data_IF_962515214589
#
_entry.id   IF_962515214589
#
_cell.length_a   1.000
_cell.length_b   1.000
_cell.length_c   1.000
_cell.angle_alpha   90.00
_cell.angle_beta   90.00
_cell.angle_gamma   90.00
#
_symmetry.space_group_name_H-M   'P 1'
#
loop_
_entity.id
_entity.type
_entity.pdbx_description
1 polymer ?
#
# COMPACT_ATOMS: atom_id res chain seq x y z
N UNK A 1 -13.43 1.91 11.15
CA UNK A 1 -11.61 1.81 10.43
C UNK A 1 -11.28 1.60 9.36
N UNK A 2 -10.88 2.27 8.60
CA UNK A 2 -10.82 2.52 6.95
C UNK A 2 -9.75 1.44 7.07
N UNK A 3 -9.99 0.72 5.30
CA UNK A 3 -8.58 0.73 4.81
C UNK A 3 -9.00 0.70 2.64
N UNK A 4 -8.39 1.91 2.66
CA UNK A 4 -8.76 2.36 0.91
C UNK A 4 -7.47 2.35 0.14
N UNK A 5 -7.26 2.12 -0.85
CA UNK A 5 -6.12 2.79 -1.55
C UNK A 5 -6.82 3.91 -2.82
N UNK A 6 -6.51 4.93 -2.82
CA UNK A 6 -6.70 5.81 -3.92
C UNK A 6 -6.17 6.30 -5.04
N UNK A 7 -6.24 6.08 -6.30
CA UNK A 7 -5.09 6.29 -7.61
C UNK A 7 -5.33 7.35 -7.67
N UNK A 8 -3.92 8.41 -7.59
CA UNK A 8 -3.67 9.34 -7.68
C UNK A 8 -2.46 9.47 -8.84
N UNK A 9 -2.02 8.60 -9.70
CA UNK A 9 -1.59 8.22 -10.68
C UNK A 9 -1.29 7.22 -11.95
N UNK A 10 -1.71 6.96 -12.51
CA UNK A 10 -1.85 5.46 -13.34
C UNK A 10 -1.16 5.37 -14.43
N UNK A 11 -0.45 6.51 -15.08
CA UNK A 11 0.90 6.38 -16.14
C UNK A 11 1.99 6.03 -15.94
N UNK A 12 2.37 4.85 -17.14
CA UNK A 12 3.77 4.60 -17.31
C UNK A 12 4.77 5.96 -18.07
N UNK A 13 5.68 6.22 -17.65
CA UNK A 13 7.26 6.87 -17.97
C UNK A 13 6.62 8.14 -17.80
N UNK A 14 5.53 8.91 -19.13
CA UNK A 14 5.80 10.04 -19.29
C UNK A 14 4.42 10.92 -18.92
N UNK A 15 3.96 11.91 -18.10
CA UNK A 15 2.44 12.13 -17.71
C UNK A 15 1.69 12.46 -19.17
N UNK A 16 0.16 11.89 -19.10
CA UNK A 16 -0.70 12.57 -20.38
C UNK A 16 -1.50 13.49 -20.03
N UNK A 17 -2.08 13.93 -20.40
CA UNK A 17 -3.26 14.73 -20.28
C UNK A 17 -4.49 14.48 -19.52
N UNK A 18 -4.65 13.16 -19.53
CA UNK A 18 -5.60 12.28 -18.73
C UNK A 18 -4.88 11.75 -17.99
N UNK A 19 -3.56 11.35 -17.45
CA UNK A 19 -3.31 10.42 -16.51
C UNK A 19 -1.71 11.08 -16.02
N UNK A 20 -1.58 11.49 -15.12
CA UNK A 20 -0.52 11.59 -14.02
C UNK A 20 0.35 10.08 -13.99
N UNK A 21 1.81 10.80 -13.50
CA UNK A 21 2.71 9.53 -13.57
C UNK A 21 2.56 8.49 -12.01
N UNK A 22 3.03 7.45 -11.85
CA UNK A 22 2.77 6.50 -10.88
C UNK A 22 2.52 7.42 -9.23
N UNK A 23 1.47 6.99 -8.42
CA UNK A 23 1.26 7.61 -7.43
C UNK A 23 0.12 6.91 -6.44
N UNK A 24 -0.07 6.55 -5.03
CA UNK A 24 -1.45 5.84 -4.43
C UNK A 24 -1.11 5.95 -3.25
N UNK A 25 -2.62 6.79 -3.10
CA UNK A 25 -2.52 7.23 -1.03
C UNK A 25 -3.30 5.92 -0.75
N UNK A 26 -2.78 4.92 0.07
CA UNK A 26 -3.12 4.28 1.28
C UNK A 26 -3.52 4.80 2.28
N UNK A 27 -4.84 4.31 2.62
CA UNK A 27 -5.33 4.76 3.82
C UNK A 27 -5.69 3.87 4.82
N UNK A 28 -5.05 3.92 5.98
CA UNK A 28 -5.17 2.79 6.95
C UNK A 28 -5.31 3.63 8.09
N UNK A 29 -6.72 3.04 8.81
CA UNK A 29 -7.16 3.54 10.18
C UNK A 29 -7.23 5.01 10.23
N UNK A 30 -6.99 5.77 8.84
CA UNK A 30 -7.04 7.64 8.81
C UNK A 30 -5.52 8.22 9.03
N UNK A 31 -4.51 7.16 9.17
CA UNK A 31 -3.39 7.59 8.63
C UNK A 31 -2.98 6.99 7.15
N UNK A 32 -2.40 8.16 6.32
CA UNK A 32 -1.87 8.24 4.88
C UNK A 32 -0.69 7.45 4.75
N UNK A 33 -0.03 6.75 3.58
CA UNK A 33 0.85 6.60 3.40
C UNK A 33 1.00 6.14 2.11
N UNK A 34 2.05 7.32 1.11
CA UNK A 34 1.92 7.80 -0.23
C UNK A 34 3.15 6.07 -0.47
N UNK A 35 2.47 5.62 -1.78
CA UNK A 35 3.45 4.99 -2.47
C UNK A 35 3.36 5.36 -4.01
N UNK A 36 4.83 5.31 -4.10
CA UNK A 36 5.52 6.08 -4.94
C UNK A 36 4.78 7.82 -5.15
N UNK A 37 5.70 8.65 -5.98
CA UNK A 37 5.73 10.03 -5.85
C UNK A 37 5.59 10.86 -7.06
N UNK A 38 5.07 10.55 -8.16
CA UNK A 38 5.52 10.98 -9.75
C UNK A 38 5.11 12.15 -9.75
N UNK A 39 5.56 13.02 -10.57
CA UNK A 39 5.49 14.25 -11.17
C UNK A 39 3.82 14.55 -10.62
N UNK A 40 3.91 16.21 -10.11
CA UNK A 40 1.83 16.30 -10.06
C UNK A 40 1.43 15.79 -8.66
N UNK A 41 2.27 14.56 -8.09
CA UNK A 41 1.54 14.33 -6.70
C UNK A 41 0.79 14.96 -6.27
N UNK A 42 1.70 16.01 -5.91
CA UNK A 42 0.72 17.02 -4.43
C UNK A 42 -0.24 17.91 -4.81
N UNK A 43 -0.61 17.90 -5.96
CA UNK A 43 -1.67 18.31 -7.12
C UNK A 43 -2.80 17.14 -6.83
N UNK A 44 -2.61 16.68 -6.90
CA UNK A 44 -3.43 15.01 -7.02
C UNK A 44 -4.18 15.28 -5.38
N UNK A 45 -3.21 15.01 -4.82
CA UNK A 45 -3.44 14.44 -3.41
C UNK A 45 -4.17 16.09 -3.18
N UNK A 46 -4.04 16.76 -3.16
CA UNK A 46 -5.34 18.02 -2.87
C UNK A 46 -6.62 17.72 -3.74
N UNK A 47 -6.68 17.43 -5.13
CA UNK A 47 -7.58 17.65 -6.59
C UNK A 47 -8.52 15.93 -5.32
N UNK A 48 -8.29 15.51 -4.80
CA UNK A 48 -8.71 14.07 -4.56
C UNK A 48 -8.83 13.57 -2.93
N UNK A 49 -9.05 14.95 -2.21
CA UNK A 49 -9.17 15.38 -0.86
C UNK A 49 -8.03 14.53 0.12
N UNK A 50 -7.09 14.14 -0.62
CA UNK A 50 -6.15 13.34 0.77
C UNK A 50 -5.28 14.49 1.74
N UNK A 51 -5.49 14.41 2.42
CA UNK A 51 -4.89 15.51 3.46
C UNK A 51 -2.86 15.12 3.60
N UNK A 52 -2.47 16.19 3.10
CA UNK A 52 -1.13 15.64 2.98
C UNK A 52 -0.14 15.88 4.37
N UNK A 53 -1.03 16.59 5.41
CA UNK A 53 -0.54 16.47 6.51
C UNK A 53 -0.70 15.21 7.27
N UNK A 54 -1.95 14.54 7.10
CA UNK A 54 -1.81 12.82 7.87
C UNK A 54 -1.12 11.81 7.32
N UNK A 55 0.11 12.05 6.01
CA UNK A 55 0.95 11.21 5.72
C UNK A 55 2.05 10.54 6.07
N UNK A 56 2.33 9.75 6.67
CA UNK A 56 3.14 9.29 8.12
C UNK A 56 4.16 8.44 7.49
N UNK A 57 4.32 7.96 6.13
CA UNK A 57 5.40 7.35 5.23
C UNK A 57 4.94 7.46 4.16
N UNK A 58 6.13 7.94 2.92
CA UNK A 58 6.77 7.40 1.81
C UNK A 58 7.36 6.49 1.01
N UNK A 59 6.66 5.17 0.64
CA UNK A 59 7.70 4.03 -0.02
C UNK A 59 7.78 4.51 -1.52
N UNK A 60 8.73 4.64 -2.00
CA UNK A 60 9.18 4.91 -3.46
C UNK A 60 9.58 2.85 -3.80
N UNK A 61 9.63 2.71 -5.16
CA UNK A 61 9.50 1.39 -5.15
C UNK A 61 11.24 1.24 -6.15
N UNK A 62 11.34 2.28 -6.79
CA UNK A 62 12.47 2.57 -7.40
C UNK A 62 12.58 4.00 -7.80
N UNK A 63 13.74 3.95 -8.21
CA UNK A 63 14.27 5.61 -9.02
C UNK A 63 14.45 6.22 -10.16
N UNK A 64 13.22 5.62 -11.22
CA UNK A 64 12.54 5.89 -12.42
C UNK A 64 11.93 7.49 -11.64
N UNK A 65 11.84 8.56 -12.41
CA UNK A 65 11.47 10.00 -12.84
C UNK A 65 10.07 9.72 -12.16
N UNK A 66 9.10 9.39 -13.18
CA UNK A 66 7.37 9.01 -12.89
C UNK A 66 7.19 7.97 -11.97
N UNK A 67 8.49 7.80 -10.91
CA UNK A 67 7.89 7.32 -9.25
C UNK A 67 8.40 7.82 -7.99
N UNK A 68 9.41 9.22 -8.55
CA UNK A 68 9.94 9.81 -7.33
C UNK A 68 9.89 11.23 -7.61
N UNK A 69 9.63 12.01 -8.56
CA UNK A 69 9.68 13.44 -9.28
C UNK A 69 8.94 14.15 -8.21
N UNK A 70 7.71 13.44 -7.93
CA UNK A 70 6.77 14.58 -7.55
C UNK A 70 7.43 14.55 -5.93
N UNK A 71 8.30 14.17 -5.02
CA UNK A 71 8.69 14.14 -3.86
C UNK A 71 9.48 15.20 -3.02
N UNK A 72 10.25 15.91 -4.19
CA UNK A 72 10.40 16.61 -3.61
C UNK A 72 9.81 18.05 -3.45
N UNK A 73 8.94 18.18 -4.95
CA UNK A 73 8.18 19.93 -4.46
C UNK A 73 7.13 19.41 -3.58
N UNK A 74 6.08 17.82 -3.16
CA UNK A 74 5.95 17.40 -1.99
C UNK A 74 6.32 18.04 -0.61
N UNK A 75 7.64 17.40 -0.43
CA UNK A 75 8.54 17.83 1.04
C UNK A 75 8.38 19.60 1.13
N UNK A 76 9.01 20.08 0.15
CA UNK A 76 8.51 21.81 0.15
C UNK A 76 7.33 21.89 0.38
N UNK A 77 6.27 21.71 -0.25
CA UNK A 77 4.65 21.72 0.16
C UNK A 77 4.07 21.77 1.59
N UNK A 78 4.71 20.11 1.92
CA UNK A 78 4.60 20.04 3.54
C UNK A 78 5.13 21.03 4.58
N UNK A 79 6.09 21.93 4.49
CA UNK A 79 6.52 22.57 4.99
C UNK A 79 5.63 24.13 4.87
N UNK A 80 5.21 24.05 3.83
CA UNK A 80 4.60 25.31 3.17
C UNK A 80 3.02 25.03 4.27
N UNK A 81 2.21 23.67 4.17
CA UNK A 81 1.15 23.66 5.39
C UNK A 81 1.13 23.01 6.21
N UNK A 82 2.45 23.42 7.11
CA UNK A 82 3.41 23.55 8.32
C UNK A 82 3.30 22.14 8.53
N UNK A 83 3.80 21.55 8.45
CA UNK A 83 4.07 20.12 8.75
C UNK A 83 5.18 19.91 9.92
N UNK A 84 5.19 19.73 11.03
CA UNK A 84 6.38 19.33 12.19
C UNK A 84 6.63 18.17 12.59
N UNK A 85 6.20 17.28 12.31
CA UNK A 85 6.41 16.01 12.42
C UNK A 85 6.83 15.09 11.39
N UNK A 86 8.24 14.40 11.70
CA UNK A 86 8.99 13.75 10.62
C UNK A 86 8.27 13.32 9.86
N UNK A 87 9.24 13.45 7.97
CA UNK A 87 8.44 12.54 7.51
C UNK A 87 9.44 11.43 7.35
N UNK A 88 8.75 9.73 6.98
CA UNK A 88 9.83 9.11 6.70
C UNK A 88 9.08 8.69 5.32
N UNK A 89 10.79 8.18 5.34
CA UNK A 89 10.88 7.81 3.15
C UNK A 89 11.68 6.85 3.06
N UNK A 90 10.76 5.74 2.28
CA UNK A 90 11.35 4.23 2.59
C UNK A 90 11.83 4.14 1.17
N UNK A 91 13.15 4.23 0.63
CA UNK A 91 13.58 4.07 -0.70
C UNK A 91 15.22 3.25 -1.02
N UNK A 92 15.09 3.06 -1.98
CA UNK A 92 16.42 2.27 -2.60
C UNK A 92 17.44 2.81 -2.41
N UNK A 93 19.00 2.36 -1.96
CA UNK A 93 20.22 3.33 -1.75
C UNK A 93 20.64 4.45 -2.19
N UNK A 94 20.75 4.71 -3.63
CA UNK A 94 21.02 6.05 -4.27
C UNK A 94 20.02 6.94 -3.94
N UNK A 95 18.99 6.88 -3.22
CA UNK A 95 18.04 7.82 -2.64
C UNK A 95 18.45 8.81 -1.73
N UNK A 96 19.05 8.41 -0.90
CA UNK A 96 20.18 9.17 0.01
C UNK A 96 20.93 10.12 -0.58
N UNK A 97 21.68 10.04 -1.73
CA UNK A 97 22.06 11.30 -1.97
C UNK A 97 21.41 12.18 -2.65
N UNK A 98 20.21 11.70 -3.27
CA UNK A 98 20.04 12.57 -4.16
C UNK A 98 18.79 13.66 -3.15
N UNK A 99 18.36 12.92 -1.93
CA UNK A 99 17.95 13.52 -0.80
C UNK A 99 19.03 14.68 -0.48
N UNK A 100 19.86 14.07 0.05
CA UNK A 100 21.12 15.41 0.97
C UNK A 100 21.21 16.27 -0.12
N UNK A 101 21.46 16.19 -1.50
CA UNK A 101 21.24 17.09 -2.25
C UNK A 101 20.54 18.21 -2.52
N UNK A 102 19.03 17.63 -2.75
CA UNK A 102 18.02 18.51 -2.79
C UNK A 102 17.68 19.63 -1.78
N UNK A 103 18.61 18.60 -0.25
CA UNK A 103 17.81 19.33 0.97
C UNK A 103 18.74 20.25 1.27
N UNK A 104 20.00 20.26 0.60
CA UNK A 104 21.05 21.39 0.54
C UNK A 104 20.66 22.61 -0.03
N UNK A 105 20.35 22.15 -1.22
CA UNK A 105 19.98 23.61 -2.06
C UNK A 105 18.44 24.52 -2.18
N UNK A 106 17.72 23.22 -2.18
CA UNK A 106 15.85 23.81 -1.96
C UNK A 106 15.57 24.13 -0.61
N UNK A 107 15.85 23.07 0.32
CA UNK A 107 14.56 23.05 1.30
C UNK A 107 15.50 23.11 2.53
N UNK A 108 16.70 24.38 2.82
CA UNK A 108 17.41 24.64 3.94
C UNK A 108 17.13 24.67 5.10
N UNK A 109 16.00 25.19 5.24
CA UNK A 109 15.21 25.25 6.51
C UNK A 109 13.64 24.41 6.94
N UNK A 110 13.89 23.54 6.64
CA UNK A 110 12.64 23.10 6.81
C UNK A 110 12.25 22.39 8.20
N UNK A 111 10.93 23.06 8.99
CA UNK A 111 10.35 22.96 10.12
C UNK A 111 10.28 21.68 10.50
N UNK A 112 10.03 20.15 9.75
CA UNK A 112 10.64 19.21 10.37
C UNK A 112 11.77 18.21 9.74
N UNK A 113 11.92 17.10 9.60
CA UNK A 113 12.77 16.35 9.18
C UNK A 113 12.41 15.32 8.58
N UNK A 114 13.18 15.24 7.39
CA UNK A 114 12.62 14.08 6.05
C UNK A 114 13.96 12.58 6.67
N UNK A 115 13.31 11.76 7.33
CA UNK A 115 14.16 10.52 7.74
C UNK A 115 14.17 9.70 6.79
N UNK A 116 15.20 9.39 6.01
CA UNK A 116 15.15 7.83 4.54
C UNK A 116 15.38 7.09 5.64
N UNK A 117 15.14 5.81 5.41
CA UNK A 117 15.60 4.37 5.14
C UNK A 117 15.35 3.88 4.07
N UNK A 118 16.51 2.94 3.84
CA UNK A 118 17.19 2.33 2.79
C UNK A 118 16.12 0.98 2.54
N UNK A 119 16.01 0.68 1.57
CA UNK A 119 14.97 -0.47 1.15
C UNK A 119 15.86 -0.80 0.56
N UNK A 120 16.19 -2.42 1.18
CA UNK A 120 17.20 -3.65 0.23
C UNK A 120 15.82 -4.24 -0.74
N UNK A 121 15.71 -4.07 -2.20
CA UNK A 121 15.49 -4.42 -3.06
C UNK A 121 15.34 -6.15 -3.49
N UNK A 122 16.24 -6.34 -3.11
CA UNK A 122 16.63 -8.19 -3.11
C UNK A 122 16.19 -9.00 -1.97
N UNK A 123 15.66 -8.11 -0.84
CA UNK A 123 15.03 -9.07 0.57
C UNK A 123 13.50 -8.50 0.48
N UNK A 124 12.58 -9.03 1.33
CA UNK A 124 11.43 -9.67 1.43
C UNK A 124 11.61 -9.27 3.43
N UNK A 125 11.36 -8.08 3.67
CA UNK A 125 12.04 -7.63 4.78
C UNK A 125 10.80 -6.29 5.57
N UNK A 126 10.60 -6.47 6.73
CA UNK A 126 9.77 -5.72 7.43
C UNK A 126 9.79 -4.35 7.60
N UNK A 127 9.20 -3.02 6.63
CA UNK A 127 10.03 -1.66 6.54
C UNK A 127 9.70 -1.09 7.71
N UNK A 128 8.17 -1.29 7.95
CA UNK A 128 7.60 -0.31 8.57
C UNK A 128 6.65 -1.13 9.68
N UNK A 129 6.80 -1.01 10.81
CA UNK A 129 5.54 -1.83 11.77
C UNK A 129 4.95 -0.34 12.84
N UNK A 130 3.91 -0.83 13.24
CA UNK A 130 3.37 0.24 14.04
C UNK A 130 2.16 -0.65 14.91
N UNK A 131 1.44 0.02 16.13
CA UNK A 131 0.33 -1.03 16.43
C UNK A 131 -0.67 -1.45 15.50
N UNK A 132 -0.82 -1.22 14.36
CA UNK A 132 -2.09 -1.57 13.65
C UNK A 132 -1.95 -2.42 12.36
N UNK A 133 -0.32 -1.86 12.00
CA UNK A 133 -0.23 -2.48 10.34
C UNK A 133 1.47 -2.77 10.40
N UNK A 134 1.59 -3.64 9.36
CA UNK A 134 2.80 -3.78 8.94
C UNK A 134 3.30 -3.51 7.53
N UNK A 135 4.33 -2.95 7.00
CA UNK A 135 4.89 -3.03 5.38
C UNK A 135 6.27 -3.96 5.60
N UNK A 136 5.42 -4.76 4.28
CA UNK A 136 7.14 -5.38 4.07
C UNK A 136 7.47 -4.77 2.51
N UNK A 137 8.87 -4.97 2.00
CA UNK A 137 9.39 -5.10 0.59
C UNK A 137 8.97 -6.24 0.42
N UNK A 138 8.72 -6.06 -1.18
CA UNK A 138 8.67 -7.41 -2.26
C UNK A 138 9.48 -6.88 -3.29
N UNK A 139 10.44 -7.75 -3.17
CA UNK A 139 11.09 -7.91 -4.54
C UNK A 139 10.56 -8.16 -5.56
N UNK A 140 11.48 -7.15 -6.92
CA UNK A 140 10.70 -6.60 -7.97
C UNK A 140 11.90 -7.64 -9.36
N UNK A 141 11.27 -7.75 -10.11
CA UNK A 141 11.69 -7.54 -11.60
C UNK A 141 12.12 -6.89 -12.40
N UNK A 142 12.33 -5.90 -12.52
CA UNK A 142 12.80 -4.81 -13.30
C UNK A 142 14.57 -4.46 -13.89
N UNK A 143 14.71 -3.68 -14.69
CA UNK A 143 15.77 -2.88 -15.10
C UNK A 143 16.45 -1.77 -14.21
N UNK A 144 16.39 -1.46 -12.87
CA UNK A 144 16.79 -0.87 -11.86
C UNK A 144 15.75 -1.69 -10.60
N UNK A 145 17.22 -1.62 -9.44
CA UNK A 145 16.86 -1.85 -8.56
C UNK A 145 15.24 -1.42 -7.94
N UNK A 146 14.38 -2.55 -7.75
CA UNK A 146 13.00 -1.82 -7.62
C UNK A 146 12.53 -2.90 -6.63
N UNK A 147 11.85 -2.41 -5.81
CA UNK A 147 10.49 -3.32 -5.14
C UNK A 147 9.29 -2.39 -5.04
N UNK A 148 8.29 -3.84 -4.47
CA UNK A 148 6.77 -3.58 -4.56
C UNK A 148 6.52 -3.19 -2.89
N UNK A 149 5.39 -3.38 -2.38
CA UNK A 149 5.37 -2.79 -1.16
C UNK A 149 3.71 -4.37 -0.41
N UNK A 150 4.10 -4.78 0.55
CA UNK A 150 2.85 -5.42 0.81
C UNK A 150 2.17 -4.42 2.46
N UNK A 151 1.41 -3.91 2.79
CA UNK A 151 0.66 -3.75 3.62
C UNK A 151 -0.07 -4.89 4.00
N UNK A 152 -0.05 -5.19 5.50
CA UNK A 152 -0.60 -5.94 6.32
C UNK A 152 -1.24 -5.55 7.74
N UNK A 153 -2.45 -5.68 7.76
CA UNK A 153 -3.03 -5.22 8.97
C UNK A 153 -2.64 -6.07 10.24
N UNK A 154 -2.05 -5.89 11.67
CA UNK A 154 -2.03 -6.61 12.55
C UNK A 154 -3.57 -6.81 12.64
N UNK A 155 -3.69 -8.33 13.63
CA UNK A 155 -4.73 -8.57 14.67
C UNK A 155 -5.54 -7.55 15.02
N UNK A 156 -6.70 -7.30 14.86
CA UNK A 156 -7.38 -6.36 16.15
C UNK A 156 -7.12 -7.26 17.10
N UNK A 157 -7.61 -6.74 18.43
CA UNK A 157 -7.72 -6.83 20.15
C UNK A 157 -9.44 -7.89 19.80
N UNK A 158 -9.27 -8.40 20.65
CA UNK A 158 -10.26 -9.38 21.07
C UNK A 158 -11.42 -8.48 21.11
N UNK A 159 -12.94 -8.71 20.70
CA UNK A 159 -14.16 -8.13 21.40
C UNK A 159 -14.43 -9.23 22.33
N UNK A 160 -15.01 -8.42 23.52
CA UNK A 160 -16.15 -9.54 24.78
C UNK A 160 -17.34 -8.88 23.89
N UNK A 161 -17.38 -10.20 24.31
CA UNK A 161 -19.47 -10.07 23.98
C UNK A 161 -19.83 -9.53 25.20
N UNK A 162 -21.14 -8.63 24.95
CA UNK A 162 -21.42 -7.49 25.64
C UNK A 162 -22.50 -8.55 26.52
N UNK A 163 -23.25 -9.99 26.14
CA UNK A 163 -24.06 -10.09 26.50
C UNK A 163 -23.20 -11.48 27.91
N UNK A 164 -22.32 -11.60 27.79
CA UNK A 164 -21.06 -12.06 28.75
C UNK A 164 -20.59 -11.24 29.74
N UNK A 165 -20.31 -10.52 29.26
CA UNK A 165 -19.93 -8.77 30.58
C UNK A 165 -21.17 -8.83 31.62
N UNK A 166 -22.18 -8.99 31.11
CA UNK A 166 -23.60 -8.99 31.69
C UNK A 166 -23.64 -10.35 33.18
N UNK A 167 -23.83 -11.24 31.93
CA UNK A 167 -24.09 -12.97 32.51
C UNK A 167 -22.82 -12.85 33.47
N UNK A 168 -21.74 -12.63 33.50
CA UNK A 168 -20.37 -13.01 34.55
C UNK A 168 -20.00 -11.83 35.12
N UNK A 169 -20.85 -10.76 35.27
CA UNK A 169 -20.52 -9.26 36.08
C UNK A 169 -18.95 -9.02 35.76
N UNK A 170 -18.33 -8.93 34.40
CA UNK A 170 -17.24 -9.27 33.95
C UNK A 170 -16.68 -6.74 34.71
N UNK A 171 -15.36 -7.12 35.49
CA UNK A 171 -15.19 -6.04 36.09
C UNK A 171 -13.99 -5.19 34.23
N UNK A 172 -13.77 -3.98 34.38
CA UNK A 172 -13.03 -3.24 33.42
C UNK A 172 -11.70 -4.19 33.27
N UNK A 173 -11.67 -4.66 34.61
CA UNK A 173 -9.76 -5.44 33.96
C UNK A 173 -9.83 -6.58 33.83
N UNK A 174 -10.89 -7.16 34.07
CA UNK A 174 -11.31 -9.18 33.01
C UNK A 174 -11.41 -8.40 32.15
N UNK A 175 -12.37 -7.69 31.77
CA UNK A 175 -12.44 -7.53 30.43
C UNK A 175 -11.04 -7.20 29.67
N UNK A 176 -10.70 -6.18 29.91
CA UNK A 176 -9.29 -5.75 29.52
C UNK A 176 -8.58 -7.15 29.35
N UNK A 177 -8.45 -7.88 30.46
CA UNK A 177 -7.58 -9.53 30.30
C UNK A 177 -8.11 -10.42 29.30
N UNK A 178 -9.13 -10.37 29.21
CA UNK A 178 -9.94 -10.90 28.43
C UNK A 178 -9.84 -10.73 27.02
N UNK A 179 -9.78 -9.02 26.15
CA UNK A 179 -9.09 -9.05 25.13
C UNK A 179 -7.86 -8.85 24.86
N UNK A 180 -6.84 -9.22 25.76
CA UNK A 180 -5.55 -9.65 25.72
C UNK A 180 -5.55 -11.30 25.30
N UNK A 181 -6.28 -12.27 25.66
CA UNK A 181 -6.62 -13.18 25.12
C UNK A 181 -6.50 -14.29 26.29
N UNK A 182 -6.36 -13.22 27.73
CA UNK A 182 -6.56 -14.25 29.19
C UNK A 182 -7.72 -14.72 29.10
N UNK A 183 -7.95 -15.88 29.80
CA UNK A 183 -9.11 -16.62 30.86
C UNK A 183 -9.06 -15.73 32.13
N UNK A 184 -10.25 -15.82 32.41
CA UNK A 184 -10.96 -14.67 33.57
C UNK A 184 -11.37 -15.98 34.62
N UNK A 185 -10.89 -15.43 36.13
CA UNK A 185 -11.15 -16.29 36.97
C UNK A 185 -12.20 -15.39 37.80
N UNK A 186 -13.34 -15.47 37.64
CA UNK A 186 -14.66 -15.39 38.83
C UNK A 186 -14.49 -15.33 39.80
N UNK A 187 -14.98 -14.31 40.83
CA UNK A 187 -14.97 -14.83 42.46
C UNK A 187 -15.83 -15.82 43.09
N UNK A 188 -16.11 -16.50 42.37
CA UNK A 188 -16.75 -17.92 42.83
C UNK A 188 -16.04 -19.19 42.91
N UNK A 189 -14.46 -18.75 41.84
CA UNK A 189 -13.71 -19.39 41.75
C UNK A 189 -13.67 -20.04 40.39
N UNK A 190 -14.51 -20.19 40.04
CA UNK A 190 -14.92 -20.82 38.41
C UNK A 190 -13.88 -19.88 37.64
N UNK A 191 -13.14 -20.88 36.24
CA UNK A 191 -12.94 -20.23 35.72
C UNK A 191 -13.12 -20.78 34.15
N UNK A 192 -13.42 -19.29 33.33
CA UNK A 192 -14.00 -19.21 31.87
C UNK A 192 -12.85 -18.85 30.79
N UNK A 193 -13.16 -20.22 30.20
CA UNK A 193 -12.18 -19.67 29.09
C UNK A 193 -12.15 -18.55 27.86
N UNK A 194 -10.80 -18.15 27.56
CA UNK A 194 -11.21 -16.84 26.42
C UNK A 194 -11.92 -17.06 25.42
N UNK A 195 -12.29 -18.25 24.71
CA UNK A 195 -12.72 -18.49 23.74
C UNK A 195 -14.12 -18.37 24.09
N UNK A 196 -14.65 -18.24 25.61
CA UNK A 196 -15.79 -18.83 25.44
C UNK A 196 -16.49 -17.23 25.71
N UNK A 197 -15.34 -16.13 26.28
CA UNK A 197 -16.09 -15.55 26.66
C UNK A 197 -15.50 -13.43 25.08
N UNK A 198 -14.84 -14.46 24.21
CA UNK A 198 -14.22 -13.06 23.09
C UNK A 198 -14.79 -14.00 22.10
N UNK A 199 -14.37 -12.81 20.75
CA UNK A 199 -14.71 -13.21 19.22
C UNK A 199 -13.29 -12.26 18.73
N UNK A 200 -13.45 -12.50 17.68
CA UNK A 200 -12.63 -11.69 16.44
C UNK A 200 -13.42 -10.88 15.65
N UNK A 201 -12.92 -9.55 15.81
CA UNK A 201 -14.30 -8.96 15.32
C UNK A 201 -13.80 -8.45 13.86
N UNK A 202 -12.51 -8.71 13.14
CA UNK A 202 -12.84 -8.93 11.68
C UNK A 202 -11.39 -9.39 11.80
N UNK A 203 -11.31 -10.49 10.03
CA UNK A 203 -10.06 -10.68 9.76
C UNK A 203 -9.03 -9.51 9.56
N UNK A 204 -7.81 -9.77 9.75
CA UNK A 204 -6.37 -8.68 8.89
C UNK A 204 -6.46 -8.08 7.68
N UNK A 205 -6.54 -7.19 7.14
CA UNK A 205 -6.80 -6.71 6.02
C UNK A 205 -5.27 -6.78 5.11
N UNK A 206 -5.07 -7.01 3.78
CA UNK A 206 -4.01 -6.73 3.12
C UNK A 206 -4.19 -5.97 1.91
N UNK A 207 -2.83 -5.23 1.43
CA UNK A 207 -2.86 -4.60 -0.11
C UNK A 207 -1.38 -4.85 -0.35
N UNK A 208 -1.00 -5.27 -1.98
CA UNK A 208 0.14 -5.26 -2.21
C UNK A 208 0.41 -4.41 -3.81
N UNK A 209 1.34 -3.33 -3.55
CA UNK A 209 1.34 -2.95 -4.65
C UNK A 209 3.11 -3.34 -5.41
N UNK A 210 2.79 -3.83 -6.74
CA UNK A 210 3.58 -4.57 -7.42
C UNK A 210 4.01 -3.84 -8.74
N UNK A 211 4.57 -2.57 -9.01
CA UNK A 211 4.66 -1.77 -9.99
C UNK A 211 5.90 -2.10 -10.53
N UNK A 212 6.36 -1.97 -11.90
CA UNK A 212 7.26 -1.78 -12.67
C UNK A 212 8.28 -3.51 -12.81
N UNK A 213 7.70 -4.38 -12.82
CA UNK A 213 8.02 -5.97 -12.51
C UNK A 213 7.75 -6.55 -13.87
N UNK A 214 8.25 -7.33 -14.62
CA UNK A 214 8.10 -8.90 -14.91
C UNK A 214 7.36 -9.51 -14.00
N UNK A 215 6.34 -10.26 -14.90
CA UNK A 215 5.96 -11.37 -13.76
C UNK A 215 6.93 -12.36 -12.83
N UNK A 216 6.56 -12.35 -11.66
CA UNK A 216 7.12 -13.05 -10.73
C UNK A 216 6.52 -13.82 -10.05
N UNK A 217 6.26 -15.23 -10.39
CA UNK A 217 5.60 -16.51 -9.32
C UNK A 217 6.19 -16.05 -7.99
N UNK A 218 7.73 -15.34 -7.62
CA UNK A 218 8.04 -15.36 -6.27
C UNK A 218 7.23 -13.94 -5.14
N UNK A 219 7.51 -13.26 -6.56
CA UNK A 219 6.91 -11.84 -5.64
C UNK A 219 5.33 -12.45 -5.59
N UNK A 220 4.71 -12.77 -6.43
CA UNK A 220 3.37 -13.32 -6.37
C UNK A 220 3.05 -14.02 -4.64
N UNK A 221 3.84 -15.15 -4.47
CA UNK A 221 3.98 -15.85 -3.53
C UNK A 221 4.16 -15.22 -2.34
N UNK A 222 4.75 -14.07 -1.94
CA UNK A 222 5.03 -13.14 -1.10
C UNK A 222 3.24 -12.35 -0.96
N UNK A 223 2.48 -12.53 -1.72
CA UNK A 223 1.67 -11.53 -1.42
C UNK A 223 0.28 -12.41 -1.79
N UNK A 224 0.79 -13.62 -0.53
CA UNK A 224 -0.23 -14.56 -0.66
C UNK A 224 -1.53 -14.12 0.26
N UNK A 225 -2.55 -14.77 -0.25
CA UNK A 225 -4.03 -14.12 0.17
C UNK A 225 -4.12 -12.67 0.34
N UNK A 226 -3.87 -12.14 0.00
CA UNK A 226 -3.72 -10.28 -0.12
C UNK A 226 -5.48 -10.06 -0.77
N UNK A 227 -6.11 -8.69 -0.14
CA UNK A 227 -7.32 -8.60 -0.59
C UNK A 227 -7.27 -7.41 -1.65
N UNK A 228 -6.29 -6.74 -1.30
CA UNK A 228 -6.29 -5.96 -3.22
C UNK A 228 -4.72 -6.16 -3.00
N UNK A 229 -4.17 -6.55 -4.62
CA UNK A 229 -3.76 -6.52 -5.21
C UNK A 229 -3.47 -5.41 -6.31
N UNK A 230 -2.67 -4.24 -6.23
CA UNK A 230 -2.29 -3.94 -7.69
C UNK A 230 -1.19 -4.55 -7.72
N UNK A 231 -1.27 -4.47 -9.54
CA UNK A 231 -0.07 -5.08 -10.57
C UNK A 231 -0.24 -4.05 -11.41
N UNK A 232 1.15 -4.01 -11.88
CA UNK A 232 1.45 -2.97 -13.26
C UNK A 232 1.10 -4.22 -14.41
N UNK A 233 -0.09 -3.40 -15.53
CA UNK A 233 -0.09 -4.03 -16.56
C UNK A 233 0.44 -2.83 -18.13
N UNK A 234 1.75 -2.09 -17.91
CA UNK A 234 2.05 -1.60 -18.69
C UNK A 234 1.80 -1.86 -20.17
N UNK A 235 1.59 -3.38 -20.61
CA UNK A 235 1.40 -3.88 -21.80
C UNK A 235 0.17 -4.37 -21.67
N UNK A 236 -0.56 -4.16 -23.26
CA UNK A 236 -1.85 -5.41 -23.74
C UNK A 236 -1.18 -6.96 -23.90
N UNK A 237 -2.07 -7.69 -24.02
CA UNK A 237 -1.38 -8.96 -23.86
C UNK A 237 -0.86 -9.60 -25.06
N UNK A 238 -1.34 -8.64 -25.65
CA UNK A 238 -0.34 -9.35 -27.62
C UNK A 238 1.13 -8.84 -27.45
N UNK A 239 1.23 -8.16 -26.04
CA UNK A 239 2.71 -7.53 -26.39
C UNK A 239 3.77 -8.40 -25.80
N UNK A 240 3.53 -9.35 -25.34
CA UNK A 240 4.20 -10.03 -24.06
C UNK A 240 6.19 -9.57 -24.55
N UNK A 241 6.04 -9.90 -25.43
CA UNK A 241 7.97 -9.19 -25.76
C UNK A 241 8.00 -8.59 -25.24
N UNK A 242 7.79 -7.19 -25.85
CA UNK A 242 8.03 -5.80 -25.48
C UNK A 242 7.84 -5.61 -23.96
N UNK A 243 6.84 -6.34 -23.27
CA UNK A 243 7.30 -6.57 -21.98
C UNK A 243 7.88 -7.13 -21.86
N UNK A 244 8.31 -8.30 -21.32
CA UNK A 244 9.70 -8.44 -21.05
C UNK A 244 11.04 -8.20 -21.53
N UNK A 245 11.41 -7.87 -22.29
CA UNK A 245 12.33 -7.07 -22.65
C UNK A 245 12.64 -5.79 -22.21
N UNK A 246 11.56 -5.12 -22.23
CA UNK A 246 11.34 -3.90 -20.71
C UNK A 246 11.16 -3.80 -19.85
N UNK A 247 11.65 -5.54 -18.78
CA UNK A 247 11.05 -5.47 -17.78
C UNK A 247 9.91 -5.07 -16.69
N UNK A 248 8.62 -5.44 -17.67
CA UNK A 248 7.16 -5.21 -17.41
C UNK A 248 6.39 -5.93 -17.61
N UNK A 249 5.37 -5.75 -17.63
CA UNK A 249 4.37 -7.29 -17.33
C UNK A 249 3.10 -6.47 -18.37
N UNK A 250 2.42 -7.74 -18.63
CA UNK A 250 0.92 -7.30 -19.66
C UNK A 250 -0.09 -7.73 -18.57
N UNK A 251 -1.38 -7.34 -19.64
CA UNK A 251 -2.42 -7.61 -18.72
C UNK A 251 -2.80 -8.93 -17.89
N UNK A 252 -2.59 -9.55 -18.91
CA UNK A 252 -2.02 -11.45 -18.83
C UNK A 252 -1.28 -11.73 -17.61
N UNK A 253 0.39 -11.22 -17.45
CA UNK A 253 0.61 -11.15 -16.37
C UNK A 253 -0.17 -10.95 -15.21
N UNK A 254 -0.29 -9.52 -14.98
CA UNK A 254 -1.25 -8.70 -13.56
C UNK A 254 -2.21 -10.15 -13.13
N UNK A 255 -2.94 -10.42 -14.51
CA UNK A 255 -3.80 -11.45 -13.97
C UNK A 255 -3.01 -12.73 -13.40
N UNK A 256 -2.33 -13.78 -14.23
CA UNK A 256 -1.76 -14.79 -13.32
C UNK A 256 -0.87 -14.72 -11.94
N UNK A 257 -0.36 -13.16 -11.61
CA UNK A 257 -0.03 -12.45 -10.56
C UNK A 257 -1.52 -12.89 -9.10
N UNK A 258 -2.43 -12.21 -9.51
CA UNK A 258 -3.12 -12.38 -8.96
C UNK A 258 -3.89 -13.67 -8.89
N UNK A 259 -3.93 -14.63 -9.31
CA UNK A 259 -3.96 -15.86 -9.72
C UNK A 259 -3.32 -16.42 -8.84
N UNK A 260 -2.15 -16.32 -8.78
CA UNK A 260 -1.01 -17.10 -7.98
C UNK A 260 -0.95 -16.86 -6.57
N UNK A 261 -1.06 -15.40 -6.27
CA UNK A 261 -1.59 -15.03 -4.59
C UNK A 261 -2.53 -15.35 -4.00
N UNK A 262 -3.84 -15.83 -5.04
CA UNK A 262 -4.85 -15.84 -4.45
C UNK A 262 -5.58 -15.01 -3.75
N UNK A 263 -4.87 -13.60 -4.73
CA UNK A 263 -5.43 -12.35 -4.34
C UNK A 263 -7.13 -12.62 -4.27
N UNK A 264 -7.67 -11.43 -3.62
CA UNK A 264 -9.54 -11.39 -3.72
C UNK A 264 -9.85 -10.52 -5.05
N UNK A 265 -9.20 -9.16 -5.16
CA UNK A 265 -9.41 -8.53 -6.10
C UNK A 265 -8.01 -7.97 -7.01
N UNK A 266 -8.23 -7.38 -8.03
CA UNK A 266 -7.04 -6.73 -8.91
C UNK A 266 -6.99 -5.22 -9.47
N UNK A 267 -5.91 -4.50 -8.63
CA UNK A 267 -6.35 -3.53 -9.78
C UNK A 267 -5.11 -3.50 -10.74
N UNK A 268 -5.67 -2.79 -12.29
CA UNK A 268 -3.85 -3.27 -13.26
C UNK A 268 -3.79 -1.63 -13.15
N UNK A 269 -2.54 -1.46 -13.25
CA UNK A 269 -2.13 0.54 -13.81
C UNK A 269 -1.23 0.41 -14.16
N UNK A 270 -0.18 1.83 -14.02
CA UNK A 270 0.99 1.97 -14.77
C UNK A 270 0.82 1.78 -16.22
N UNK A 271 -0.11 1.94 -17.28
CA UNK A 271 -0.41 1.95 -18.61
C UNK A 271 0.49 2.87 -19.05
N UNK A 272 1.05 2.19 -20.49
CA UNK A 272 1.48 2.98 -21.62
C UNK A 272 0.94 4.38 -22.21
N UNK A 273 1.06 5.33 -22.43
CA UNK A 273 1.05 6.37 -22.73
C UNK A 273 0.01 6.08 -24.25
N UNK A 274 0.24 5.10 -25.04
CA UNK A 274 -0.20 4.58 -26.19
C UNK A 274 -1.69 3.69 -25.95
N UNK A 275 -2.09 3.41 -24.73
CA UNK A 275 -3.56 2.69 -24.40
C UNK A 275 -4.22 4.11 -24.01
N UNK A 276 -5.18 4.64 -24.70
CA UNK A 276 -6.29 5.48 -24.29
C UNK A 276 -7.18 4.92 -23.76
N UNK A 277 -7.48 3.79 -23.36
CA UNK A 277 -8.81 2.93 -23.14
C UNK A 277 -8.15 1.97 -21.81
N UNK A 278 -8.20 2.27 -20.58
CA UNK A 278 -7.62 1.41 -19.27
C UNK A 278 -8.45 0.17 -19.04
N UNK A 279 -10.10 0.54 -19.48
CA UNK A 279 -11.06 -0.45 -19.36
C UNK A 279 -11.22 -1.44 -20.44
N UNK A 280 -10.76 -1.94 -21.50
CA UNK A 280 -9.98 -2.41 -22.39
C UNK A 280 -9.19 -3.29 -22.07
N UNK A 281 -8.00 -2.92 -21.54
CA UNK A 281 -7.07 -3.45 -21.28
C UNK A 281 -7.24 -4.39 -19.54
N UNK A 282 -8.48 -3.91 -18.84
CA UNK A 282 -9.17 -4.38 -17.70
C UNK A 282 -9.95 -5.86 -17.95
N UNK A 283 -10.30 -5.58 -19.36
CA UNK A 283 -11.24 -6.73 -19.78
C UNK A 283 -10.67 -7.74 -19.97
N UNK A 284 -9.73 -7.72 -20.52
CA UNK A 284 -8.45 -8.82 -21.23
C UNK A 284 -7.79 -9.15 -19.35
N UNK A 285 -7.86 -8.55 -18.35
CA UNK A 285 -7.08 -9.06 -17.11
C UNK A 285 -8.43 -10.11 -16.88
N UNK A 286 -9.73 -9.39 -17.11
CA UNK A 286 -10.57 -10.44 -16.48
C UNK A 286 -10.83 -11.40 -17.64
N UNK A 287 -10.74 -12.13 -18.01
CA UNK A 287 -10.48 -13.09 -18.90
C UNK A 287 -10.20 -14.30 -18.16
N UNK A 288 -8.83 -13.88 -17.45
CA UNK A 288 -8.25 -15.19 -16.46
C UNK A 288 -9.01 -14.76 -14.83
N UNK A 289 -8.64 -13.31 -14.37
CA UNK A 289 -9.31 -12.97 -13.01
C UNK A 289 -10.15 -12.00 -12.96
N UNK A 290 -11.45 -12.45 -12.89
CA UNK A 290 -12.88 -11.66 -13.03
C UNK A 290 -12.87 -10.63 -12.29
N UNK A 291 -12.09 -10.64 -11.22
CA UNK A 291 -12.46 -9.75 -10.51
C UNK A 291 -11.47 -8.64 -10.40
N UNK A 292 -10.56 -8.38 -11.58
CA UNK A 292 -9.59 -7.39 -11.91
C UNK A 292 -10.19 -5.71 -12.34
N UNK A 293 -9.81 -4.33 -12.30
CA UNK A 293 -10.33 -3.49 -12.35
C UNK A 293 -8.97 -2.74 -12.81
N UNK A 294 -9.55 -1.60 -13.45
CA UNK A 294 -8.90 -0.26 -14.21
C UNK A 294 -8.32 0.59 -12.85
N UNK A 295 -7.01 0.76 -12.77
CA UNK A 295 -6.49 1.78 -12.01
C UNK A 295 -7.12 2.86 -12.65
N UNK A 296 -8.53 4.04 -12.02
CA UNK A 296 -8.60 5.23 -12.45
C UNK A 296 -8.02 6.36 -10.83
N UNK A 297 -7.45 7.43 -11.80
CA UNK A 297 -7.48 8.71 -10.69
C UNK A 297 -8.49 9.36 -10.50
N UNK A 298 -8.69 9.06 -9.20
CA UNK A 298 -9.50 9.44 -8.03
C UNK A 298 -10.86 8.32 -7.73
N UNK A 299 -10.31 7.52 -8.32
CA UNK A 299 -11.08 6.17 -8.01
C UNK A 299 -9.98 5.67 -6.40
N UNK A 300 -11.29 5.25 -5.25
CA UNK A 300 -10.50 4.66 -4.42
C UNK A 300 -11.25 3.14 -3.61
N UNK A 301 -10.13 2.54 -3.78
CA UNK A 301 -10.51 0.58 -3.85
C UNK A 301 -10.70 0.64 -2.35
N UNK A 302 -12.04 0.36 -1.57
CA UNK A 302 -12.15 -0.08 -0.15
C UNK A 302 -11.96 -1.58 -0.05
N UNK A 303 -11.25 -2.07 1.19
CA UNK A 303 -10.56 -2.91 1.67
C UNK A 303 -11.58 -3.46 2.81
N UNK A 304 -12.91 -3.82 2.50
CA UNK A 304 -14.04 -3.85 3.20
C UNK A 304 -13.48 -5.02 4.63
N UNK A 305 -14.10 -5.18 5.54
CA UNK A 305 -13.90 -6.06 6.72
C UNK A 305 -14.31 -7.06 6.74
N UNK A 306 -13.72 -8.41 6.92
CA UNK A 306 -14.31 -9.83 6.92
C UNK A 306 -14.85 -10.39 8.22
N UNK A 307 -15.60 -11.36 8.30
CA UNK A 307 -15.50 -11.87 9.90
C UNK A 307 -14.61 -12.61 10.17
#
# INVERSE_FOLDING_TARGET
MSFSVTILGSSSAKPTVARHPSAQAVNVHEQYYLVDAGEGVQQQLVRYGVNPLKIRAVFISHLHGDHVFGLFPLISTLALYGRKTPLRVFAPAPFGEILACHLRYFDTELPYTVAWTEVDTTKHALLLENRTLEVWSVPLRHRVPCAGFLFREKEPPLNVEKFKIAKYGLSIAQITAAKRGEEIRLATGEVIPNAELTYRPYAPRSYAYLSDTNYSAKAAGLCRGVDLMYHEATYAAAEQRSARDRGHSTTTDAAKAALKAGARRLVIGHYSSRYKDAEALAGEARRLFPESYAAQEGVTFTIEKRP
#
